data_IF_330584893479
#
_entry.id   IF_330584893479
#
_cell.length_a   1.000
_cell.length_b   1.000
_cell.length_c   1.000
_cell.angle_alpha   90.00
_cell.angle_beta   90.00
_cell.angle_gamma   90.00
#
_symmetry.space_group_name_H-M   'P 1'
#
loop_
_entity.id
_entity.type
_entity.pdbx_description
1 polymer ?
#
# COMPACT_ATOMS: atom_id res chain seq x y z
N UNK A 1 -15.18 21.03 -12.61
CA UNK A 1 -14.50 20.38 -12.32
C UNK A 1 -14.74 19.74 -10.96
N UNK A 2 -13.86 18.63 -10.87
CA UNK A 2 -14.07 17.48 -9.67
C UNK A 2 -13.40 18.17 -8.62
N UNK A 3 -13.33 18.20 -7.29
CA UNK A 3 -12.39 18.70 -6.74
C UNK A 3 -11.74 17.15 -5.79
N UNK A 4 -10.73 17.62 -5.66
CA UNK A 4 -9.86 16.46 -4.97
C UNK A 4 -9.21 16.45 -3.51
N UNK A 5 -9.11 15.97 -2.76
CA UNK A 5 -8.36 15.63 -1.59
C UNK A 5 -7.04 15.32 -2.10
N UNK A 6 -6.26 16.28 -1.53
CA UNK A 6 -4.28 15.89 -1.43
C UNK A 6 -4.49 15.19 -0.31
N UNK A 7 -3.29 14.13 0.26
CA UNK A 7 -2.47 13.59 1.23
C UNK A 7 -1.35 13.57 0.72
N UNK A 8 -0.51 14.20 1.36
CA UNK A 8 1.10 13.61 1.47
C UNK A 8 1.32 13.10 2.86
N UNK A 9 1.45 11.92 3.20
CA UNK A 9 1.94 11.23 4.24
C UNK A 9 3.62 10.97 3.99
N UNK A 10 4.00 11.70 5.53
CA UNK A 10 5.73 10.90 5.54
C UNK A 10 5.80 9.35 5.35
N UNK A 11 6.59 8.76 5.52
CA UNK A 11 7.52 7.18 5.07
C UNK A 11 6.85 6.92 6.91
N UNK A 12 5.97 5.70 6.18
CA UNK A 12 5.40 4.76 7.08
C UNK A 12 5.14 3.28 7.33
N UNK A 13 5.21 2.22 7.83
CA UNK A 13 5.38 0.90 8.09
C UNK A 13 4.34 0.42 6.62
N UNK A 14 4.39 -1.07 6.19
CA UNK A 14 3.91 -1.48 5.31
C UNK A 14 2.18 -1.72 5.81
N UNK A 15 2.26 -2.42 6.94
CA UNK A 15 0.77 -2.33 7.42
C UNK A 15 -0.01 -1.48 7.85
N UNK A 16 0.37 0.07 8.30
CA UNK A 16 0.37 1.86 8.42
C UNK A 16 0.06 1.99 6.83
N UNK A 17 0.28 1.70 5.55
CA UNK A 17 0.41 2.12 4.58
C UNK A 17 -0.78 1.40 3.95
N UNK A 18 -0.92 0.14 3.48
CA UNK A 18 -2.15 -0.54 3.38
C UNK A 18 -3.73 -0.52 4.41
N UNK A 19 -3.65 -0.07 5.83
CA UNK A 19 -4.99 -0.03 6.37
C UNK A 19 -5.18 1.41 6.01
N UNK A 20 -4.20 2.80 5.90
CA UNK A 20 -4.91 4.33 5.31
C UNK A 20 -5.29 4.09 3.75
N UNK A 21 -4.67 3.25 3.81
CA UNK A 21 -4.76 3.44 1.83
C UNK A 21 -6.57 2.46 1.63
N UNK A 22 -6.70 1.58 2.56
CA UNK A 22 -8.27 0.75 2.85
C UNK A 22 -8.71 1.67 3.55
N UNK A 23 -8.94 2.54 4.42
CA UNK A 23 -9.75 3.22 5.37
C UNK A 23 -10.14 4.59 4.17
N UNK A 24 -9.29 5.20 2.95
CA UNK A 24 -9.10 6.02 2.22
C UNK A 24 -10.39 5.28 1.54
N UNK A 25 -9.74 4.48 0.41
CA UNK A 25 -11.34 3.62 0.02
C UNK A 25 -12.44 3.53 -0.02
N UNK A 26 -13.14 2.79 1.69
CA UNK A 26 -14.18 2.17 2.38
C UNK A 26 -14.76 4.06 2.33
N UNK A 27 -13.98 5.12 2.55
CA UNK A 27 -14.86 6.75 3.04
C UNK A 27 -14.93 7.31 1.66
N UNK A 28 -14.14 6.98 0.40
CA UNK A 28 -14.60 7.55 -0.74
C UNK A 28 -15.76 6.86 -1.24
N UNK A 29 -16.22 4.79 -1.45
CA UNK A 29 -17.23 4.77 -1.35
C UNK A 29 -18.57 4.49 -0.58
N UNK A 30 -17.76 5.38 0.76
CA UNK A 30 -19.34 5.32 1.09
C UNK A 30 -19.94 6.94 0.96
N UNK A 31 -18.98 8.02 0.16
CA UNK A 31 -19.23 9.26 -0.08
C UNK A 31 -18.80 10.58 0.93
N UNK A 32 -18.29 9.67 1.88
CA UNK A 32 -17.77 10.45 2.89
C UNK A 32 -17.07 11.25 3.01
N UNK A 33 -15.69 10.93 1.86
CA UNK A 33 -14.57 11.85 1.31
C UNK A 33 -15.24 12.10 0.11
N UNK A 34 -13.85 13.20 -0.28
CA UNK A 34 -13.99 13.32 -1.60
C UNK A 34 -13.15 12.30 -2.60
N UNK A 35 -13.18 12.14 -3.60
CA UNK A 35 -11.90 11.48 -4.12
C UNK A 35 -10.45 12.28 -3.49
N UNK A 36 -9.52 11.13 -3.65
CA UNK A 36 -8.00 11.75 -2.91
C UNK A 36 -7.11 11.06 -3.50
N UNK A 37 -6.25 11.43 -3.78
CA UNK A 37 -4.91 11.54 -3.89
C UNK A 37 -3.92 11.21 -3.01
N UNK A 38 -3.09 10.45 -2.58
CA UNK A 38 -2.56 9.78 -1.80
C UNK A 38 -1.11 10.22 -2.15
N UNK A 39 -0.28 10.79 -1.23
CA UNK A 39 1.54 10.43 -1.97
C UNK A 39 2.17 10.09 -0.58
N UNK A 40 3.25 9.03 -0.73
CA UNK A 40 3.93 8.19 0.51
C UNK A 40 5.16 7.60 -0.05
N UNK A 41 5.73 7.13 1.35
CA UNK A 41 6.89 6.60 1.18
C UNK A 41 6.60 5.39 1.91
N UNK A 42 7.73 4.59 1.92
CA UNK A 42 7.67 3.15 2.84
C UNK A 42 9.05 3.51 3.87
N UNK A 43 8.85 3.46 5.07
CA UNK A 43 9.80 3.61 6.34
C UNK A 43 10.78 2.43 6.07
N UNK A 44 10.78 1.56 5.96
CA UNK A 44 11.51 0.39 5.41
C UNK A 44 10.83 -0.58 4.05
N UNK A 45 12.34 -1.25 4.24
CA UNK A 45 11.88 -2.40 3.00
C UNK A 45 10.81 -3.36 2.89
N UNK A 46 9.92 -3.06 1.78
CA UNK A 46 8.58 -3.90 2.51
C UNK A 46 7.85 -4.10 1.29
N UNK A 47 7.92 -5.83 0.96
CA UNK A 47 7.36 -6.91 -0.02
C UNK A 47 5.81 -6.66 0.12
N UNK A 48 4.95 -6.13 -0.96
CA UNK A 48 3.45 -6.34 -0.83
C UNK A 48 3.23 -7.00 -1.86
N UNK A 49 2.57 -8.15 -1.92
CA UNK A 49 2.09 -9.21 -2.49
C UNK A 49 0.85 -8.90 -2.78
N UNK A 50 0.12 -8.95 -4.28
CA UNK A 50 -1.45 -8.60 -4.81
C UNK A 50 -2.19 -9.80 -3.68
N UNK A 51 -3.61 -9.41 -4.00
CA UNK A 51 -4.68 -9.92 -3.34
C UNK A 51 -4.93 -11.36 -3.58
N UNK A 52 -4.53 -11.61 -4.34
CA UNK A 52 -5.24 -12.92 -4.80
C UNK A 52 -3.74 -14.11 -5.27
N UNK A 53 -2.42 -13.71 -4.67
CA UNK A 53 -1.17 -14.24 -4.91
C UNK A 53 -1.04 -14.84 -4.04
N UNK A 54 -0.52 -16.32 -4.26
CA UNK A 54 -0.09 -17.20 -3.27
C UNK A 54 1.25 -17.36 -2.77
N UNK A 55 1.74 -16.29 -2.01
CA UNK A 55 3.13 -15.56 -1.80
C UNK A 55 3.66 -16.47 -0.57
N UNK A 56 2.96 -18.12 -0.14
CA UNK A 56 3.52 -19.18 0.32
C UNK A 56 4.43 -19.92 -0.88
N UNK A 57 4.29 -20.09 -2.45
CA UNK A 57 5.10 -20.62 -3.47
C UNK A 57 5.70 -19.89 -3.89
N UNK A 58 5.15 -18.39 -4.01
CA UNK A 58 6.09 -17.39 -4.89
C UNK A 58 7.29 -16.43 -4.36
N UNK A 59 7.16 -16.43 -2.69
CA UNK A 59 8.00 -15.89 -1.94
C UNK A 59 9.07 -16.57 -0.96
N UNK A 60 10.54 -15.94 -1.01
CA UNK A 60 10.55 -16.94 0.31
C UNK A 60 10.66 -16.15 1.58
N UNK A 61 9.91 -16.49 2.24
CA UNK A 61 9.56 -15.79 3.46
C UNK A 61 10.50 -16.02 4.49
N UNK A 62 11.30 -16.88 4.54
CA UNK A 62 12.69 -17.06 5.60
C UNK A 62 13.69 -15.97 5.28
N UNK A 63 13.84 -16.02 3.57
CA UNK A 63 14.91 -14.68 3.18
C UNK A 63 13.96 -12.97 3.55
N UNK A 64 12.89 -13.01 3.45
CA UNK A 64 12.32 -11.74 4.09
C UNK A 64 12.73 -11.62 5.02
N UNK A 65 11.99 -12.53 5.87
CA UNK A 65 12.15 -12.80 7.46
C UNK A 65 13.72 -12.02 8.04
N UNK A 66 15.09 -12.76 7.50
CA UNK A 66 16.50 -12.53 7.30
C UNK A 66 16.60 -11.27 7.36
N UNK A 67 16.49 -10.62 6.46
CA UNK A 67 16.51 -9.63 6.07
C UNK A 67 15.30 -8.45 6.66
N UNK A 68 15.04 -8.38 7.45
CA UNK A 68 14.20 -7.62 8.21
C UNK A 68 12.60 -6.85 7.02
N UNK A 69 12.51 -7.87 6.07
CA UNK A 69 11.29 -7.45 4.47
C UNK A 69 10.30 -7.73 5.49
N UNK A 70 9.31 -6.78 5.84
CA UNK A 70 7.81 -6.99 6.00
C UNK A 70 7.03 -7.26 4.96
N UNK A 71 6.03 -8.78 4.72
CA UNK A 71 5.31 -8.75 4.02
C UNK A 71 3.77 -8.92 4.22
N UNK A 72 3.23 -7.61 3.28
CA UNK A 72 2.22 -7.16 3.34
C UNK A 72 1.05 -7.44 2.30
N UNK A 73 -0.02 -7.45 2.55
CA UNK A 73 -0.83 -7.94 1.10
C UNK A 73 -1.75 -6.62 1.18
N UNK A 74 -1.85 -6.21 -0.42
CA UNK A 74 -2.97 -5.16 -1.30
C UNK A 74 -4.37 -5.63 -1.31
N UNK A 75 -5.14 -4.43 -1.18
CA UNK A 75 -6.27 -4.61 -1.47
C UNK A 75 -6.68 -5.11 -3.32
N UNK A 76 -5.93 -4.71 -4.05
CA UNK A 76 -5.61 -4.78 -5.16
C UNK A 76 -4.82 -6.07 -5.95
N UNK A 77 -5.27 -6.46 -6.50
CA UNK A 77 -4.44 -7.36 -7.79
C UNK A 77 -3.19 -6.57 -7.78
N UNK A 78 -2.59 -8.10 -8.87
CA UNK A 78 -1.14 -8.01 -9.49
C UNK A 78 -0.02 -8.48 -8.81
N UNK A 79 1.02 -8.39 -9.25
CA UNK A 79 2.06 -9.37 -8.30
C UNK A 79 3.01 -8.60 -8.01
N UNK A 80 3.79 -9.14 -6.84
CA UNK A 80 4.34 -8.75 -6.00
C UNK A 80 5.91 -7.65 -6.25
N UNK A 81 5.76 -6.71 -5.01
CA UNK A 81 6.52 -5.88 -5.35
C UNK A 81 7.19 -5.21 -4.10
N UNK A 82 8.76 -4.96 -4.36
CA UNK A 82 9.12 -4.20 -3.20
C UNK A 82 9.55 -3.52 -3.21
N UNK A 83 9.00 -2.53 -2.16
CA UNK A 83 8.70 -1.17 -1.96
C UNK A 83 10.34 -1.12 -1.02
N UNK A 84 11.56 0.11 -1.26
CA UNK A 84 12.16 0.48 -0.60
C UNK A 84 12.07 2.23 -0.59
N UNK A 85 13.31 2.50 -1.67
CA UNK A 85 13.72 4.00 -1.37
C UNK A 85 12.67 4.99 -3.10
N UNK A 86 11.24 4.87 -2.78
CA UNK A 86 10.67 5.29 -3.42
C UNK A 86 9.38 6.24 -3.25
N UNK A 87 8.81 6.88 -4.14
CA UNK A 87 7.69 7.64 -3.90
C UNK A 87 6.44 6.97 -4.31
N UNK A 88 5.39 6.26 -3.53
CA UNK A 88 4.27 5.89 -4.18
C UNK A 88 3.17 6.50 -3.84
N UNK A 89 2.00 6.36 -4.68
CA UNK A 89 0.76 7.61 -4.78
C UNK A 89 -0.03 6.44 -5.01
N UNK A 90 -1.42 6.59 -4.30
CA UNK A 90 -2.70 5.95 -4.51
C UNK A 90 -3.79 7.15 -4.95
N UNK A 91 -4.49 6.93 -6.09
CA UNK A 91 -6.03 7.06 -6.31
C UNK A 91 -7.08 6.61 -6.35
N UNK A 92 -7.92 7.21 -5.46
CA UNK A 92 -9.26 6.51 -5.12
C UNK A 92 -10.52 7.76 -5.39
N UNK A 93 -11.58 7.05 -5.96
CA UNK A 93 -12.77 8.13 -6.26
C UNK A 93 -14.00 7.13 -6.06
#
# INVERSE_FOLDING_TARGET
>A
MQEWRVIEDGPQDGESNMAIDRAILASCASGKTLPTLRLYCWERPTLTVGYAQDFAKEIDVNRCRKLGIQIVRRPTGGRALLHNHEVTYSLTA
#
